data_IF_119259565392
#
_entry.id   IF_119259565392
#
_cell.length_a   1.000
_cell.length_b   1.000
_cell.length_c   1.000
_cell.angle_alpha   90.00
_cell.angle_beta   90.00
_cell.angle_gamma   90.00
#
_symmetry.space_group_name_H-M   'P 1'
#
loop_
_entity.id
_entity.type
_entity.pdbx_description
1 polymer ?
#
# COMPACT_ATOMS: atom_id res chain seq x y z
N UNK A 1 8.18 -10.94 3.33
CA UNK A 1 7.30 -10.24 3.78
C UNK A 1 7.45 -11.16 5.82
N UNK A 2 7.41 -10.17 6.76
CA UNK A 2 7.50 -11.10 7.97
C UNK A 2 5.89 -11.20 8.25
N UNK A 3 5.75 -12.67 8.56
CA UNK A 3 4.25 -13.11 8.86
C UNK A 3 4.13 -13.84 10.27
N UNK A 4 3.69 -13.53 11.33
CA UNK A 4 3.29 -14.29 12.30
C UNK A 4 2.45 -15.54 12.07
N UNK A 5 2.36 -16.83 12.28
CA UNK A 5 1.48 -17.53 11.70
C UNK A 5 0.05 -17.33 13.15
N UNK A 6 0.55 -16.45 13.85
CA UNK A 6 -0.66 -16.41 15.26
C UNK A 6 -1.37 -14.98 14.28
N UNK A 7 -0.92 -14.68 13.28
CA UNK A 7 -1.57 -13.33 12.73
C UNK A 7 -3.16 -13.78 12.44
N UNK A 8 -4.10 -12.81 12.35
CA UNK A 8 -5.33 -12.86 11.77
C UNK A 8 -5.49 -11.59 10.52
N UNK A 9 -5.14 -12.21 9.29
CA UNK A 9 -4.50 -11.19 8.32
C UNK A 9 -6.18 -10.67 7.50
N UNK A 10 -5.93 -9.07 6.81
CA UNK A 10 -6.55 -8.62 5.79
C UNK A 10 -5.78 -8.36 4.31
N UNK A 11 -6.01 -8.74 3.84
CA UNK A 11 -5.92 -8.35 2.12
C UNK A 11 -6.48 -7.25 1.57
N UNK A 12 -6.04 -5.73 1.16
CA UNK A 12 -7.03 -5.63 0.45
C UNK A 12 -6.99 -5.10 -0.81
N UNK A 13 -7.74 -5.15 -1.93
CA UNK A 13 -7.86 -5.05 -3.31
C UNK A 13 -6.56 -6.03 -3.99
N UNK A 14 -6.64 -7.27 -3.71
CA UNK A 14 -5.97 -8.65 -3.89
C UNK A 14 -6.51 -9.03 -5.61
N UNK A 15 -6.25 -8.08 -6.82
CA UNK A 15 -7.15 -8.59 -7.85
C UNK A 15 -7.39 -9.60 -8.60
N UNK A 16 -6.47 -10.25 -8.61
CA UNK A 16 -7.04 -11.94 -9.08
C UNK A 16 -6.21 -12.77 -7.94
N UNK A 17 -6.89 -12.28 -6.93
CA UNK A 17 -6.43 -13.23 -5.48
C UNK A 17 -5.15 -14.39 -5.40
N UNK A 18 -4.46 -13.83 -6.45
CA UNK A 18 -2.75 -14.88 -6.38
C UNK A 18 -2.21 -14.19 -5.21
N UNK A 19 -2.17 -13.32 -4.55
CA UNK A 19 -1.14 -12.63 -3.33
C UNK A 19 -1.74 -13.39 -2.01
N UNK A 20 -3.23 -13.52 -1.91
CA UNK A 20 -4.15 -14.27 -1.05
C UNK A 20 -3.74 -15.49 -1.10
N UNK A 21 -4.12 -16.47 -1.45
CA UNK A 21 -3.84 -17.76 -2.16
C UNK A 21 -2.48 -18.48 -1.94
N UNK A 22 -1.27 -17.47 -2.44
CA UNK A 22 0.00 -17.74 -2.14
C UNK A 22 0.34 -17.83 -0.19
N UNK A 23 -0.12 -16.55 -0.11
CA UNK A 23 0.20 -16.35 1.68
C UNK A 23 -1.14 -17.46 2.20
N UNK A 24 -1.71 -17.77 2.27
CA UNK A 24 -2.28 -19.00 3.16
C UNK A 24 -1.82 -19.83 2.85
N UNK A 25 -1.61 -20.11 1.53
CA UNK A 25 -0.95 -21.48 1.54
C UNK A 25 0.09 -22.22 2.42
N UNK A 26 1.37 -20.52 2.04
CA UNK A 26 2.79 -21.14 2.33
C UNK A 26 3.24 -20.21 3.60
N UNK A 27 2.61 -19.77 3.85
CA UNK A 27 2.72 -18.38 5.42
C UNK A 27 1.71 -19.04 6.21
N UNK A 28 0.61 -19.41 6.34
CA UNK A 28 -0.63 -20.02 7.10
C UNK A 28 -0.47 -19.43 8.33
N UNK A 29 -1.00 -17.77 8.31
CA UNK A 29 -1.67 -17.13 9.23
C UNK A 29 -2.85 -17.95 9.89
N UNK A 30 -2.65 -17.02 10.90
CA UNK A 30 -4.37 -17.95 11.92
C UNK A 30 -5.79 -18.27 11.11
N UNK A 31 -5.37 -16.85 10.34
CA UNK A 31 -7.07 -17.09 9.34
C UNK A 31 -6.64 -15.80 8.58
N UNK A 32 -7.04 -16.12 7.19
CA UNK A 32 -6.92 -14.78 6.57
C UNK A 32 -8.65 -14.09 5.82
N UNK A 33 -8.62 -13.26 5.57
CA UNK A 33 -9.74 -12.35 4.93
C UNK A 33 -9.19 -11.98 3.45
N UNK A 34 -9.30 -12.44 2.56
CA UNK A 34 -9.24 -11.63 1.36
C UNK A 34 -9.94 -10.48 0.64
N UNK A 35 -10.25 -9.36 -0.15
CA UNK A 35 -10.82 -8.38 -0.44
C UNK A 35 -10.27 -7.91 -2.01
N UNK A 36 -11.34 -7.68 -2.72
CA UNK A 36 -11.15 -7.35 -3.96
C UNK A 36 -11.58 -5.91 -4.37
N UNK A 37 -11.90 -5.00 -5.03
CA UNK A 37 -12.19 -3.95 -5.51
C UNK A 37 -13.39 -4.21 -6.30
N UNK A 38 -13.51 -5.31 -7.53
CA UNK A 38 -14.14 -5.63 -8.38
C UNK A 38 -15.03 -6.54 -7.72
N UNK A 39 -16.29 -6.81 -8.59
CA UNK A 39 -17.45 -7.41 -8.25
C UNK A 39 -16.82 -8.97 -8.46
N UNK A 40 -17.44 -9.90 -8.03
CA UNK A 40 -17.11 -11.28 -8.19
C UNK A 40 -17.35 -11.77 -10.01
N UNK A 41 -18.52 -10.92 -10.87
CA UNK A 41 -18.56 -11.19 -12.33
C UNK A 41 -17.29 -10.62 -12.72
N UNK A 42 -16.86 -8.97 -12.29
CA UNK A 42 -15.38 -8.50 -13.00
C UNK A 42 -14.69 -9.09 -13.21
N UNK A 43 -14.11 -9.78 -11.59
CA UNK A 43 -13.15 -10.15 -11.33
C UNK A 43 -12.76 -11.85 -12.13
N UNK A 44 -14.04 -12.78 -12.54
CA UNK A 44 -13.95 -13.73 -13.07
C UNK A 44 -13.89 -13.40 -14.40
N UNK A 45 -14.24 -12.02 -14.59
CA UNK A 45 -14.55 -12.13 -16.67
C UNK A 45 -13.16 -11.57 -16.80
N UNK A 46 -12.67 -10.67 -16.06
CA UNK A 46 -11.45 -10.24 -15.92
C UNK A 46 -10.03 -10.47 -15.77
N UNK A 47 -9.68 -12.13 -15.68
CA UNK A 47 -8.57 -12.42 -15.50
C UNK A 47 -8.72 -14.39 -16.00
N UNK A 48 -8.36 -14.60 -16.41
CA UNK A 48 -8.62 -15.89 -17.77
C UNK A 48 -7.84 -16.67 -16.45
N UNK A 49 -6.72 -16.28 -15.63
CA UNK A 49 -6.43 -17.10 -13.93
C UNK A 49 -6.78 -16.26 -12.74
N UNK A 50 -7.32 -16.69 -11.85
CA UNK A 50 -7.68 -16.25 -10.55
C UNK A 50 -7.70 -17.22 -9.64
N UNK A 51 -7.58 -16.92 -8.53
CA UNK A 51 -7.58 -17.69 -7.29
C UNK A 51 -8.71 -17.58 -6.63
N UNK A 52 -9.80 -17.12 -6.89
CA UNK A 52 -11.46 -16.74 -6.32
C UNK A 52 -11.77 -18.07 -5.80
N UNK A 53 -12.22 -19.55 -6.64
CA UNK A 53 -12.62 -20.45 -6.23
C UNK A 53 -11.48 -21.16 -4.80
N UNK A 54 -10.58 -20.99 -5.45
CA UNK A 54 -8.82 -21.96 -4.68
C UNK A 54 -9.19 -21.42 -3.33
N UNK A 55 -9.43 -19.83 -3.22
CA UNK A 55 -9.81 -19.69 -2.08
C UNK A 55 -10.86 -20.17 -0.97
N UNK A 56 -11.60 -20.07 -1.97
CA UNK A 56 -13.38 -20.19 -0.94
C UNK A 56 -13.09 -22.02 -0.88
N UNK A 57 -12.39 -22.33 -1.52
CA UNK A 57 -12.38 -24.12 -1.34
C UNK A 57 -11.44 -24.03 -0.14
N UNK A 58 -10.52 -23.68 0.37
CA UNK A 58 -9.57 -23.68 1.54
C UNK A 58 -10.49 -22.83 2.65
N UNK A 59 -12.21 -22.40 2.34
CA UNK A 59 -12.91 -22.08 3.03
C UNK A 59 -12.38 -20.61 3.85
N UNK A 60 -11.52 -19.43 3.06
CA UNK A 60 -10.95 -18.13 3.34
C UNK A 60 -11.88 -17.42 2.63
N UNK A 61 -12.78 -16.90 3.89
CA UNK A 61 -13.81 -15.31 3.03
C UNK A 61 -12.81 -14.96 1.75
N UNK A 62 -13.25 -14.26 0.93
CA UNK A 62 -13.48 -13.09 -0.43
C UNK A 62 -14.85 -12.48 -0.04
N UNK A 63 -13.81 -10.89 0.01
CA UNK A 63 -15.17 -9.78 -0.24
C UNK A 63 -15.19 -9.37 -1.26
N UNK A 64 -16.24 -9.15 -2.06
CA UNK A 64 -15.79 -8.22 -2.93
C UNK A 64 -16.68 -7.08 -2.97
N UNK A 65 -16.25 -6.13 -4.02
CA UNK A 65 -16.67 -4.54 -4.12
C UNK A 65 -16.16 -3.91 -2.64
N UNK A 66 -14.88 -4.26 -2.28
CA UNK A 66 -14.51 -3.43 -1.23
C UNK A 66 -13.53 -2.63 -1.49
N UNK A 67 -14.28 -1.52 -1.15
CA UNK A 67 -13.26 -0.08 -1.79
C UNK A 67 -13.22 0.56 -0.08
N UNK A 68 -11.62 0.31 0.16
CA UNK A 68 -11.41 1.02 1.50
C UNK A 68 -11.53 2.23 1.74
N UNK A 69 -11.89 2.81 1.25
CA UNK A 69 -11.96 4.44 0.81
C UNK A 69 -13.56 4.94 1.31
N UNK A 70 -14.21 4.13 1.01
CA UNK A 70 -15.88 4.25 1.16
C UNK A 70 -16.72 3.33 2.36
N UNK A 71 -16.35 3.46 3.56
CA UNK A 71 -17.27 2.93 5.04
C UNK A 71 -18.80 2.24 4.67
N UNK A 72 -19.28 2.28 3.66
CA UNK A 72 -20.15 1.20 2.94
C UNK A 72 -19.65 0.20 2.17
N UNK A 73 -18.76 0.26 1.53
CA UNK A 73 -18.39 -1.24 1.22
C UNK A 73 -17.38 -1.97 1.95
N UNK A 74 -17.63 -2.04 3.02
CA UNK A 74 -17.06 -2.40 4.46
C UNK A 74 -17.91 -2.19 5.69
N UNK A 75 -18.84 -2.26 5.37
CA UNK A 75 -20.19 -2.41 6.59
C UNK A 75 -20.69 -3.53 7.10
N UNK A 76 -19.94 -4.98 6.44
CA UNK A 76 -20.34 -5.99 6.71
C UNK A 76 -18.84 -6.79 6.96
N UNK A 77 -17.83 -5.90 7.14
CA UNK A 77 -16.90 -6.55 7.80
C UNK A 77 -16.62 -6.10 9.88
N UNK A 78 -16.32 -7.14 10.18
CA UNK A 78 -16.38 -7.47 11.59
C UNK A 78 -15.22 -6.04 12.04
N UNK A 79 -15.41 -5.21 12.79
CA UNK A 79 -13.85 -4.28 12.73
C UNK A 79 -13.28 -4.97 14.28
N UNK A 80 -12.41 -4.21 14.20
CA UNK A 80 -11.16 -4.60 14.84
C UNK A 80 -11.05 -6.37 15.33
N UNK A 81 -10.85 -6.81 14.01
CA UNK A 81 -10.74 -8.11 14.34
C UNK A 81 -9.05 -9.01 13.59
N UNK A 82 -8.73 -8.02 13.16
CA UNK A 82 -7.28 -8.14 12.51
C UNK A 82 -6.12 -8.13 13.03
N UNK A 83 -4.94 -8.84 12.77
CA UNK A 83 -3.52 -8.52 13.32
C UNK A 83 -2.78 -7.22 12.68
N UNK A 84 -2.80 -7.72 11.03
CA UNK A 84 -2.33 -7.43 10.22
C UNK A 84 -3.05 -7.11 8.74
N UNK A 85 -2.86 -5.42 7.97
CA UNK A 85 -4.09 -5.42 7.36
C UNK A 85 -2.53 -5.24 5.98
N UNK A 86 -2.64 -5.92 5.00
CA UNK A 86 -1.91 -5.60 3.70
C UNK A 86 -2.54 -5.06 2.64
N UNK A 87 -1.91 -4.05 2.32
CA UNK A 87 -2.06 -3.60 0.70
C UNK A 87 -1.16 -3.90 -0.39
N UNK A 88 -0.99 -4.68 -1.05
CA UNK A 88 -0.20 -5.27 -2.37
C UNK A 88 0.07 -4.84 -3.34
N UNK A 89 1.03 -3.61 -3.82
CA UNK A 89 1.46 -3.30 -4.94
C UNK A 89 0.15 -2.43 -5.13
N UNK A 90 -0.29 -1.16 -4.61
CA UNK A 90 -1.80 -0.37 -4.24
C UNK A 90 -1.28 0.87 -5.66
N UNK A 91 -2.53 0.84 -6.46
CA UNK A 91 -2.35 2.14 -7.52
C UNK A 91 -4.01 2.23 -7.57
N UNK A 92 -4.29 3.04 -7.66
CA UNK A 92 -6.03 3.87 -8.53
C UNK A 92 -5.91 2.92 -9.63
N UNK A 93 -7.09 2.63 -9.69
CA UNK A 93 -7.66 2.51 -11.24
C UNK A 93 -7.51 3.26 -12.09
N UNK A 94 -7.38 3.13 -13.51
CA UNK A 94 -7.43 3.76 -14.73
C UNK A 94 -8.93 4.84 -14.69
N UNK A 95 -8.22 5.97 -15.19
CA UNK A 95 -9.73 6.88 -15.45
C UNK A 95 -10.30 6.37 -16.77
N UNK A 96 -11.74 6.23 -16.78
CA UNK A 96 -12.72 5.41 -17.86
C UNK A 96 -12.24 6.56 -19.20
N UNK A 97 -12.07 7.93 -18.71
CA UNK A 97 -12.11 8.77 -19.76
C UNK A 97 -10.89 10.00 -19.26
N UNK A 98 -11.09 10.72 -20.75
CA UNK A 98 -9.68 11.87 -20.83
C UNK A 98 -10.71 12.77 -19.98
N UNK A 99 -11.55 13.17 -19.78
CA UNK A 99 -12.64 13.98 -18.92
C UNK A 99 -12.84 13.85 -17.62
N UNK A 100 -12.74 12.21 -17.35
CA UNK A 100 -12.68 12.25 -15.92
C UNK A 100 -11.31 12.01 -15.22
N UNK A 101 -10.34 11.68 -15.79
CA UNK A 101 -8.99 12.44 -15.74
C UNK A 101 -8.75 14.03 -15.01
N UNK A 102 -9.22 14.70 -16.26
CA UNK A 102 -9.28 16.26 -16.20
C UNK A 102 -10.05 16.68 -14.65
N UNK A 103 -11.54 16.10 -14.44
CA UNK A 103 -11.94 16.59 -13.49
C UNK A 103 -11.36 16.16 -11.95
N UNK A 104 -11.16 14.62 -12.09
CA UNK A 104 -10.06 13.77 -10.73
C UNK A 104 -9.11 14.42 -10.25
N UNK A 105 -8.48 15.11 -11.43
CA UNK A 105 -6.99 15.65 -11.47
C UNK A 105 -6.97 17.32 -11.38
N UNK A 106 -8.28 18.15 -11.16
CA UNK A 106 -8.47 19.52 -11.59
C UNK A 106 -7.15 20.22 -10.82
N UNK A 107 -7.86 19.84 -9.18
CA UNK A 107 -7.67 20.36 -7.90
C UNK A 107 -5.50 19.68 -7.42
N UNK A 108 -5.52 18.40 -7.93
CA UNK A 108 -4.41 17.32 -7.23
C UNK A 108 -4.04 16.66 -8.46
N UNK A 109 -2.47 16.50 -7.98
CA UNK A 109 -2.11 15.62 -9.38
C UNK A 109 -2.28 13.85 -8.64
N UNK A 110 -2.14 13.32 -10.12
CA UNK A 110 -2.27 11.51 -10.26
C UNK A 110 -1.90 11.15 -8.59
N UNK A 111 -0.46 11.66 -8.43
CA UNK A 111 0.65 10.90 -7.72
C UNK A 111 -0.12 11.39 -6.14
N UNK A 112 -0.50 12.26 -6.05
CA UNK A 112 -1.24 13.07 -4.78
C UNK A 112 -2.79 12.27 -4.41
N UNK A 113 -2.95 11.88 -5.41
CA UNK A 113 -4.20 10.84 -5.46
C UNK A 113 -4.44 9.36 -4.89
N UNK A 114 -2.76 8.94 -5.62
CA UNK A 114 -1.99 7.47 -4.99
C UNK A 114 -1.85 7.64 -3.38
N UNK A 115 -1.17 8.76 -3.03
CA UNK A 115 -0.78 8.93 -1.95
C UNK A 115 -2.16 8.93 -1.06
N UNK A 116 -3.27 9.85 -1.25
CA UNK A 116 -4.61 9.87 -0.77
C UNK A 116 -5.24 8.19 -0.21
N UNK A 117 -5.38 7.63 -1.51
CA UNK A 117 -5.25 6.11 -1.25
C UNK A 117 -4.96 5.12 -0.28
N UNK A 118 -3.55 5.33 -0.51
CA UNK A 118 -2.66 4.66 0.72
C UNK A 118 -3.23 5.51 2.33
N UNK A 119 -3.18 6.77 2.49
CA UNK A 119 -3.04 7.08 3.63
C UNK A 119 -4.81 7.09 4.06
N UNK A 120 -5.78 6.81 3.29
CA UNK A 120 -6.84 6.17 2.99
C UNK A 120 -6.98 4.98 3.77
N UNK A 121 -6.53 3.88 3.64
CA UNK A 121 -6.33 2.54 3.68
C UNK A 121 -5.40 2.43 4.88
N UNK A 122 -3.88 2.84 5.33
CA UNK A 122 -3.39 3.46 6.74
C UNK A 122 -3.96 3.50 7.73
N UNK A 123 -5.24 4.72 7.61
CA UNK A 123 -6.13 5.37 8.62
C UNK A 123 -7.07 4.41 8.56
N UNK A 124 -7.85 3.92 8.01
CA UNK A 124 -9.18 2.86 8.23
C UNK A 124 -8.80 1.81 9.09
N UNK A 125 -7.15 1.10 8.32
CA UNK A 125 -7.14 0.36 9.17
C UNK A 125 -6.73 0.15 10.80
N UNK A 126 -6.41 0.98 11.19
CA UNK A 126 -6.26 1.25 12.27
C UNK A 126 -7.57 1.57 13.16
N UNK A 127 -8.16 2.61 12.30
CA UNK A 127 -9.48 2.98 13.22
C UNK A 127 -10.34 1.91 13.19
N UNK A 128 -10.29 1.07 12.30
CA UNK A 128 -11.72 -0.11 12.09
C UNK A 128 -11.20 -1.55 12.09
N UNK A 129 -10.17 -1.81 11.57
CA UNK A 129 -10.12 -3.01 11.01
C UNK A 129 -9.32 -4.00 12.12
N UNK A 130 -7.98 -3.21 12.86
CA UNK A 130 -6.96 -3.39 13.68
C UNK A 130 -7.47 -3.43 14.87
N UNK A 131 -7.49 -5.24 15.71
CA UNK A 131 -7.86 -5.61 16.85
C UNK A 131 -6.95 -4.06 17.86
N UNK A 132 -7.76 -3.53 18.76
CA UNK A 132 -6.71 -3.02 19.88
C UNK A 132 -5.54 -4.05 20.36
N UNK A 133 -6.11 -5.05 20.84
CA UNK A 133 -5.41 -6.01 21.42
C UNK A 133 -4.49 -7.22 20.68
N UNK A 134 -4.41 -6.85 19.08
CA UNK A 134 -3.43 -7.51 18.36
C UNK A 134 -2.20 -7.11 18.16
N UNK A 135 -1.82 -7.10 17.24
CA UNK A 135 -0.44 -7.14 16.71
C UNK A 135 -0.18 -5.28 16.21
N UNK A 136 -1.97 -4.76 15.58
CA UNK A 136 -2.10 -3.71 14.69
C UNK A 136 -1.15 -3.50 14.12
N UNK A 137 -0.59 -3.67 13.22
CA UNK A 137 0.33 -3.87 11.97
C UNK A 137 -0.24 -3.73 10.73
N UNK A 138 0.23 -2.54 9.88
CA UNK A 138 -0.13 -2.41 8.60
C UNK A 138 0.95 -2.44 7.68
N UNK A 139 0.72 -2.73 6.53
CA UNK A 139 1.74 -3.06 5.46
C UNK A 139 1.10 -2.63 4.02
N UNK A 140 1.75 -1.98 3.67
CA UNK A 140 1.94 -1.34 2.41
C UNK A 140 3.22 -2.03 1.40
N UNK A 141 3.29 -2.50 0.47
CA UNK A 141 4.62 -2.83 -0.55
C UNK A 141 4.03 -2.37 -1.87
N UNK A 142 5.09 -1.59 -2.23
CA UNK A 142 5.49 -0.73 -3.33
C UNK A 142 6.97 -1.04 -4.23
N UNK A 143 7.07 -0.58 -5.46
CA UNK A 143 7.82 -0.62 -6.45
C UNK A 143 9.01 0.86 -5.91
N UNK A 144 10.58 0.43 -5.48
CA UNK A 144 11.18 1.59 -5.59
C UNK A 144 11.80 2.34 -6.85
N UNK A 145 10.56 2.59 -8.02
CA UNK A 145 10.44 3.54 -9.17
C UNK A 145 9.16 4.85 -9.39
N UNK A 146 9.58 5.30 -10.52
CA UNK A 146 8.58 6.30 -10.52
C UNK A 146 7.56 5.12 -10.90
N UNK A 147 5.94 5.19 -11.26
CA UNK A 147 5.84 6.86 -10.37
C UNK A 147 5.85 6.99 -8.63
N UNK A 148 5.68 5.45 -8.19
CA UNK A 148 5.55 4.86 -6.61
C UNK A 148 6.37 5.75 -5.78
N UNK A 149 7.47 5.81 -5.46
CA UNK A 149 8.74 6.84 -4.71
C UNK A 149 8.51 8.23 -4.95
N UNK A 150 7.54 8.61 -5.58
CA UNK A 150 6.87 10.03 -5.72
C UNK A 150 5.85 10.32 -5.00
N UNK A 151 5.66 9.20 -4.30
CA UNK A 151 4.59 9.06 -3.53
C UNK A 151 4.34 9.53 -2.03
N UNK A 152 5.95 9.39 -1.52
CA UNK A 152 6.24 9.90 -0.59
C UNK A 152 5.55 8.89 0.74
N UNK A 153 6.09 7.47 0.37
CA UNK A 153 5.06 6.26 1.31
C UNK A 153 5.79 6.43 2.52
N UNK A 154 6.81 6.43 2.81
CA UNK A 154 7.51 6.58 4.18
C UNK A 154 6.85 7.49 5.17
N UNK A 155 6.87 9.09 4.65
CA UNK A 155 6.64 10.49 5.38
C UNK A 155 5.30 10.77 5.64
N UNK A 156 4.23 10.85 4.06
CA UNK A 156 3.63 11.38 3.97
C UNK A 156 2.21 10.68 4.38
N UNK A 157 2.19 9.46 4.64
CA UNK A 157 0.73 9.10 4.76
C UNK A 157 0.07 9.06 6.53
N UNK A 158 1.48 9.33 7.23
CA UNK A 158 0.97 8.98 8.92
C UNK A 158 0.93 10.60 9.23
N UNK A 159 1.14 11.98 8.32
CA UNK A 159 1.38 12.86 9.14
C UNK A 159 -0.38 13.28 9.78
N UNK A 160 0.00 13.98 11.15
CA UNK A 160 -1.38 14.37 11.79
C UNK A 160 -2.01 13.42 12.41
N UNK A 161 -1.63 11.89 12.45
CA UNK A 161 -1.96 10.77 12.76
C UNK A 161 -0.97 9.97 14.20
N UNK A 162 -1.70 9.07 14.79
CA UNK A 162 -0.87 8.55 15.92
C UNK A 162 -0.39 7.29 15.63
N UNK A 163 0.14 7.60 14.35
CA UNK A 163 0.50 6.43 13.43
C UNK A 163 2.03 6.17 13.37
N UNK A 164 2.61 5.34 13.56
CA UNK A 164 4.18 5.99 13.21
C UNK A 164 4.93 4.61 12.17
N UNK A 165 5.44 5.16 11.23
CA UNK A 165 6.20 4.03 10.44
C UNK A 165 7.38 3.56 11.41
N UNK A 166 7.24 2.28 11.17
CA UNK A 166 8.66 1.81 12.22
C UNK A 166 9.88 0.94 11.31
N UNK A 167 9.38 1.04 9.62
CA UNK A 167 10.24 1.05 8.74
C UNK A 167 10.45 0.21 7.64
N UNK A 168 11.34 -0.49 6.70
CA UNK A 168 11.26 -1.25 5.67
C UNK A 168 11.69 -2.66 5.83
N UNK A 169 10.88 -3.52 4.67
CA UNK A 169 11.88 -4.78 4.79
C UNK A 169 11.30 -5.02 2.95
N UNK A 170 13.24 -5.93 2.33
CA UNK A 170 12.20 -6.00 1.41
C UNK A 170 10.94 -7.25 0.81
N UNK A 171 9.99 -7.12 -0.31
CA UNK A 171 9.36 -7.91 -0.66
C UNK A 171 10.15 -9.20 -1.78
N UNK A 172 9.94 -10.58 -1.09
CA UNK A 172 10.99 -11.22 -1.81
C UNK A 172 9.60 -12.25 -2.52
N UNK A 173 8.70 -12.21 -3.69
CA UNK A 173 8.19 -12.71 -4.86
C UNK A 173 8.71 -14.92 -4.58
N UNK A 174 9.80 -14.65 -4.31
CA UNK A 174 9.66 -16.41 -4.26
C UNK A 174 9.54 -17.24 -2.83
N UNK A 175 8.97 -16.49 -2.04
CA UNK A 175 8.46 -16.71 -0.76
C UNK A 175 6.90 -16.64 -0.85
N UNK A 176 6.26 -16.36 -1.75
CA UNK A 176 4.91 -16.33 -2.83
C UNK A 176 4.57 -16.99 -4.13
N UNK A 177 5.06 -18.24 -3.61
CA UNK A 177 4.95 -19.50 -4.92
C UNK A 177 3.35 -19.31 -5.39
N UNK A 178 3.40 -18.73 -6.50
CA UNK A 178 1.81 -18.62 -7.45
C UNK A 178 1.36 -17.52 -7.37
N UNK A 179 2.22 -16.77 -6.80
CA UNK A 179 1.77 -15.09 -6.89
C UNK A 179 2.28 -14.62 -8.06
N UNK A 180 1.22 -13.82 -8.76
CA UNK A 180 1.11 -12.83 -10.35
C UNK A 180 0.95 -11.93 -10.17
N UNK A 181 1.89 -10.95 -10.40
CA UNK A 181 2.06 -9.24 -10.15
C UNK A 181 0.85 -8.92 -11.42
N UNK A 182 0.44 -8.75 -11.38
CA UNK A 182 -0.82 -7.89 -12.53
C UNK A 182 -0.30 -6.31 -13.26
N UNK A 183 -1.02 -5.64 -14.02
CA UNK A 183 -1.27 -4.48 -14.11
C UNK A 183 -2.41 -4.55 -13.45
N UNK A 184 -2.52 -2.83 -13.17
CA UNK A 184 -3.95 -2.16 -12.70
C UNK A 184 -4.64 -2.21 -14.36
N UNK A 185 -5.79 -3.19 -14.19
CA UNK A 185 -7.13 -3.28 -15.36
C UNK A 185 -6.81 -3.92 -16.38
N UNK A 186 -5.80 -4.97 -16.72
CA UNK A 186 -5.27 -5.96 -17.60
C UNK A 186 -4.66 -7.37 -17.18
N UNK A 187 -5.41 -8.04 -17.94
CA UNK A 187 -4.72 -9.22 -17.96
C UNK A 187 -3.43 -9.59 -18.31
N UNK A 188 -2.53 -8.66 -17.82
CA UNK A 188 -1.22 -9.11 -18.04
C UNK A 188 -0.42 -9.06 -17.13
N UNK A 189 0.78 -10.18 -17.12
CA UNK A 189 1.62 -10.40 -16.09
C UNK A 189 3.08 -9.43 -16.56
N UNK A 190 3.08 -8.59 -15.43
CA UNK A 190 4.82 -7.96 -15.46
C UNK A 190 5.56 -8.84 -15.17
N UNK A 191 6.88 -8.39 -15.29
CA UNK A 191 8.02 -8.74 -14.80
C UNK A 191 8.41 -8.47 -12.98
N UNK A 192 8.81 -9.41 -12.72
CA UNK A 192 9.26 -9.10 -11.25
C UNK A 192 9.68 -8.31 -10.53
N UNK A 193 9.61 -7.68 -10.20
CA UNK A 193 10.09 -5.63 -9.88
C UNK A 193 10.48 -5.94 -8.24
N UNK A 194 12.07 -5.31 -7.78
CA UNK A 194 12.10 -5.36 -6.87
C UNK A 194 10.79 -4.66 -5.59
N UNK A 195 10.35 -4.79 -5.01
CA UNK A 195 9.39 -4.71 -4.19
C UNK A 195 9.82 -4.17 -2.67
N UNK A 196 9.28 -3.20 -2.42
CA UNK A 196 9.78 -2.92 -0.65
C UNK A 196 8.28 -2.98 0.06
N UNK A 197 8.20 -3.45 0.64
CA UNK A 197 6.82 -3.47 1.94
C UNK A 197 7.88 -2.58 3.18
N UNK A 198 6.61 -1.54 3.27
CA UNK A 198 6.68 -0.27 4.37
C UNK A 198 5.76 -0.50 5.75
N UNK A 199 5.82 -0.49 6.69
CA UNK A 199 5.71 -1.34 7.88
C UNK A 199 5.09 -0.27 8.21
N UNK A 200 3.79 0.20 9.14
CA UNK A 200 3.51 1.08 10.30
C UNK A 200 2.64 0.37 11.83
N UNK A 201 3.01 1.07 12.71
CA UNK A 201 1.98 0.94 14.46
C UNK A 201 1.54 2.33 14.66
N UNK A 202 0.98 1.85 15.39
CA UNK A 202 0.26 2.72 16.70
C UNK A 202 0.92 2.68 17.93
N UNK A 203 1.54 1.63 17.63
CA UNK A 203 3.21 1.22 18.98
C UNK A 203 4.32 1.46 18.63
N UNK A 204 4.92 2.67 18.67
CA UNK A 204 6.44 3.04 18.08
C UNK A 204 7.61 1.73 18.38
N UNK A 205 7.38 1.12 19.85
CA UNK A 205 8.21 0.47 20.36
C UNK A 205 7.52 -1.15 19.69
N UNK A 206 6.87 -1.16 19.39
CA UNK A 206 6.41 -2.95 18.64
C UNK A 206 8.08 -3.04 18.04
N UNK A 207 7.82 -4.97 18.47
CA UNK A 207 9.22 -5.58 18.66
C UNK A 207 9.79 -5.83 17.43
N UNK A 208 8.36 -5.83 15.77
CA UNK A 208 8.85 -6.46 14.56
C UNK A 208 10.28 -4.91 14.19
N UNK A 209 10.75 -3.93 15.04
CA UNK A 209 11.36 -3.28 14.20
C UNK A 209 12.52 -3.25 14.56
N UNK A 210 12.81 -4.29 15.38
CA UNK A 210 14.35 -4.92 15.35
C UNK A 210 14.67 -5.48 13.72
N UNK A 211 13.74 -6.07 13.42
CA UNK A 211 13.62 -7.20 12.05
C UNK A 211 13.91 -5.91 10.47
N UNK A 212 13.59 -4.80 10.70
CA UNK A 212 13.11 -3.81 9.96
C UNK A 212 14.37 -3.11 9.75
N UNK A 213 14.14 -2.70 8.12
CA UNK A 213 15.65 -1.11 8.09
C UNK A 213 14.99 -0.23 8.51
N UNK A 214 15.86 0.49 8.73
CA UNK A 214 15.48 2.19 9.02
C UNK A 214 15.40 2.68 7.38
N UNK A 215 14.18 3.81 7.98
CA UNK A 215 14.08 4.66 6.64
C UNK A 215 15.19 4.76 5.23
N UNK A 216 14.57 4.84 4.18
CA UNK A 216 15.79 4.62 3.14
C UNK A 216 16.47 6.38 3.00
N UNK A 217 15.71 7.42 3.52
CA UNK A 217 16.32 8.48 2.94
C UNK A 217 16.09 9.63 3.88
N UNK A 218 16.89 9.29 5.23
CA UNK A 218 17.18 10.11 6.41
C UNK A 218 18.04 10.80 6.35
N UNK A 219 18.57 11.79 7.26
CA UNK A 219 19.68 12.41 7.64
C UNK A 219 20.04 13.56 6.39
N UNK A 220 20.84 14.65 6.73
CA UNK A 220 20.89 16.50 5.92
C UNK A 220 21.82 15.38 4.59
N UNK A 221 22.18 14.15 4.57
CA UNK A 221 22.82 13.79 3.38
C UNK A 221 21.51 13.67 1.83
N UNK A 222 20.30 13.37 2.50
CA UNK A 222 19.38 13.14 1.68
C UNK A 222 18.40 14.01 1.28
N UNK A 223 17.50 14.14 0.25
CA UNK A 223 16.33 14.70 0.07
C UNK A 223 15.45 13.64 0.53
N UNK A 224 14.38 13.54 1.88
CA UNK A 224 13.43 12.83 2.22
C UNK A 224 12.32 12.60 1.06
N UNK A 225 11.92 14.15 0.87
CA UNK A 225 11.04 14.07 -0.16
C UNK A 225 11.19 14.03 -1.62
N UNK A 226 12.73 13.99 -1.99
CA UNK A 226 12.72 13.20 -3.36
C UNK A 226 13.01 12.11 -3.42
N UNK A 227 13.33 11.28 -2.37
CA UNK A 227 14.13 10.21 -2.13
C UNK A 227 15.68 10.10 -2.84
N UNK A 228 16.36 11.36 -2.47
CA UNK A 228 17.53 11.48 -3.15
C UNK A 228 19.03 11.77 -2.87
N UNK A 229 19.69 11.39 -2.62
CA UNK A 229 20.95 11.21 -1.84
C UNK A 229 22.11 9.84 -2.18
N UNK A 230 23.31 9.85 -1.04
CA UNK A 230 23.32 10.88 -0.34
C UNK A 230 24.45 12.14 -1.62
N UNK A 231 24.04 13.21 -1.32
CA UNK A 231 25.13 14.63 -1.80
C UNK A 231 26.50 14.09 -1.23
N UNK A 232 27.31 14.63 -1.83
CA UNK A 232 28.68 14.75 -1.91
C UNK A 232 28.75 15.88 -0.57
N UNK A 233 28.33 16.95 -1.14
CA UNK A 233 29.08 18.28 -1.05
C UNK A 233 27.21 19.33 -0.49
N UNK A 234 27.35 20.43 -0.40
CA UNK A 234 26.36 21.33 -0.55
C UNK A 234 25.80 22.26 -1.47
N UNK A 235 27.25 22.23 -2.24
CA UNK A 235 26.79 22.34 -4.06
C UNK A 235 25.88 21.45 -4.67
N UNK A 236 26.15 19.72 -4.56
CA UNK A 236 25.36 18.93 -5.00
C UNK A 236 23.59 19.14 -4.10
N UNK A 237 23.62 19.49 -2.84
CA UNK A 237 22.12 19.45 -2.41
C UNK A 237 21.99 20.72 -2.75
N UNK A 238 22.56 21.79 -3.36
CA UNK A 238 21.86 23.60 -3.58
C UNK A 238 21.50 23.12 -5.09
N UNK A 239 22.34 22.42 -5.86
CA UNK A 239 21.95 21.91 -7.31
C UNK A 239 20.86 21.07 -7.13
N UNK A 240 20.57 20.07 -6.58
CA UNK A 240 19.22 19.01 -6.57
C UNK A 240 18.37 19.69 -6.47
N UNK A 241 18.27 20.58 -5.83
CA UNK A 241 16.89 21.63 -4.59
C UNK A 241 16.54 22.38 -6.06
N UNK A 242 17.15 22.82 -6.99
CA UNK A 242 17.02 23.58 -8.35
C UNK A 242 16.65 22.82 -9.25
N UNK A 243 16.30 20.88 -9.24
CA UNK A 243 15.85 19.98 -10.12
C UNK A 243 14.33 20.82 -10.37
N UNK A 244 13.86 20.17 -11.94
CA UNK A 244 12.60 19.88 -11.65
C UNK A 244 11.90 19.14 -11.23
N UNK A 245 12.78 17.85 -10.62
CA UNK A 245 12.70 16.92 -9.96
C UNK A 245 12.28 17.39 -8.83
N UNK A 246 12.59 18.02 -8.08
CA UNK A 246 12.98 18.59 -6.34
C UNK A 246 11.13 19.81 -6.62
N UNK A 247 11.34 20.12 -7.57
CA UNK A 247 10.04 21.76 -7.67
C UNK A 247 8.60 20.74 -8.03
N UNK A 248 9.15 19.84 -8.38
CA UNK A 248 7.78 18.90 -9.14
C UNK A 248 7.06 18.09 -7.81
N UNK A 249 8.27 17.45 -7.35
CA UNK A 249 7.80 17.18 -5.72
C UNK A 249 7.45 18.48 -4.51
N UNK A 250 7.87 19.47 -4.74
CA UNK A 250 7.01 20.63 -3.78
C UNK A 250 5.83 20.80 -4.45
N UNK A 251 5.25 21.09 -5.27
CA UNK A 251 4.13 21.32 -5.84
C UNK A 251 3.00 19.83 -5.06
N UNK A 252 4.06 18.68 -5.32
CA UNK A 252 3.05 17.90 -4.76
C UNK A 252 2.90 17.23 -3.16
N UNK A 253 3.55 17.89 -1.97
CA UNK A 253 3.85 18.48 -0.83
C UNK A 253 2.78 19.75 -0.55
N UNK A 254 2.41 20.72 -1.60
CA UNK A 254 1.86 21.86 -1.63
C UNK A 254 0.15 20.86 -1.81
N UNK A 255 0.19 20.14 -3.12
CA UNK A 255 -0.92 19.55 -3.19
C UNK A 255 -1.53 18.67 -2.15
N UNK A 256 -0.69 17.94 -1.72
CA UNK A 256 -0.85 17.08 -0.67
C UNK A 256 -1.30 17.80 1.26
N UNK A 257 -0.57 18.79 1.60
CA UNK A 257 -1.32 19.91 2.76
C UNK A 257 -2.43 19.87 2.55
N UNK A 258 -2.86 20.70 1.28
CA UNK A 258 -4.22 21.03 1.18
C UNK A 258 -5.22 20.13 1.26
N UNK A 259 -4.69 18.73 1.32
CA UNK A 259 -5.62 17.59 1.29
C UNK A 259 -5.68 17.39 3.15
N UNK A 260 -4.57 17.34 3.70
CA UNK A 260 -4.71 17.36 5.29
C UNK A 260 -5.29 18.16 6.00
N UNK A 261 -5.60 19.25 5.37
CA UNK A 261 -6.41 20.61 5.63
C UNK A 261 -7.29 20.67 5.56
N UNK A 262 -8.20 19.49 4.91
CA UNK A 262 -9.59 18.64 4.80
C UNK A 262 -10.18 17.97 4.96
N UNK A 263 -9.12 17.12 5.93
CA UNK A 263 -9.53 15.93 6.47
C UNK A 263 -9.54 16.41 8.14
#
# INVERSE_FOLDING_TARGET
>A
MIIDKTWRVLTVGDGDLSFSASLLTHHQPASLTATVLDTSDVLLGKYAHNDYQTLLDQQCPVLCEFDVTDPNAWSTLEKHSFDLVIFQFPLIPAFKSHQEFQEKCKEVHINTLNRQLLRHFLVNSFEHFLDPNGARLCYITSKDVKPYKEWNIENALHRNTDIDYLGWHDFNIDAFPGYKVRNVDRDKHVKDTKGITYVWSDNSAHAIKSQLNESLYKDEAYCELCATGPYNNDQDKIKHQSTKKHLNMLNYEAMWQLILDRE
#
